data_IF_503559099234
#
_entry.id   IF_503559099234
#
_cell.length_a   1.000
_cell.length_b   1.000
_cell.length_c   1.000
_cell.angle_alpha   90.00
_cell.angle_beta   90.00
_cell.angle_gamma   90.00
#
_symmetry.space_group_name_H-M   'P 1'
#
loop_
_entity.id
_entity.type
_entity.pdbx_description
1 polymer ?
#
# COMPACT_ATOMS: atom_id res chain seq x y z
N UNK A 1 -12.80 43.98 16.57
CA UNK A 1 -11.62 43.24 17.40
C UNK A 1 -10.94 42.04 16.97
N UNK A 2 -9.67 41.52 16.70
CA UNK A 2 -9.23 40.78 15.89
C UNK A 2 -7.81 39.76 16.74
N UNK A 3 -7.76 38.50 16.36
CA UNK A 3 -6.52 37.69 16.35
C UNK A 3 -5.66 37.15 15.08
N UNK A 4 -4.55 36.55 15.27
CA UNK A 4 -4.25 35.74 14.10
C UNK A 4 -5.48 34.83 13.49
N UNK A 5 -5.93 33.96 14.24
CA UNK A 5 -7.22 33.01 13.99
C UNK A 5 -8.70 33.30 13.80
N UNK A 6 -8.97 34.66 14.42
CA UNK A 6 -10.22 35.02 14.55
C UNK A 6 -10.65 36.53 14.45
N UNK A 7 -11.63 37.33 13.78
CA UNK A 7 -12.44 38.31 13.53
C UNK A 7 -13.72 38.75 14.79
N UNK A 8 -13.88 39.95 14.77
CA UNK A 8 -15.45 40.57 14.94
C UNK A 8 -15.95 40.63 13.65
N UNK A 9 -17.82 39.92 13.55
CA UNK A 9 -18.27 40.77 12.23
C UNK A 9 -18.94 39.50 11.64
N UNK A 10 -19.60 39.55 10.73
CA UNK A 10 -20.71 38.78 9.76
C UNK A 10 -19.27 37.72 9.06
N UNK A 11 -19.46 36.51 9.05
CA UNK A 11 -18.50 35.80 8.23
C UNK A 11 -18.87 36.20 6.55
N UNK A 12 -17.75 36.02 5.70
CA UNK A 12 -17.45 36.20 4.45
C UNK A 12 -16.98 34.45 3.67
N UNK A 13 -16.83 34.94 2.53
CA UNK A 13 -16.43 33.41 1.78
C UNK A 13 -14.86 33.06 2.34
N UNK A 14 -14.92 31.79 3.05
CA UNK A 14 -13.53 31.01 3.28
C UNK A 14 -13.97 31.37 4.87
N UNK A 15 -14.86 31.88 5.94
CA UNK A 15 -14.76 31.91 6.77
C UNK A 15 -16.32 31.31 7.55
N UNK A 16 -15.95 31.16 8.61
CA UNK A 16 -17.13 30.74 9.33
C UNK A 16 -17.82 31.15 10.60
N UNK A 17 -18.62 31.15 11.20
CA UNK A 17 -18.95 32.18 12.33
C UNK A 17 -19.09 30.96 13.48
N UNK A 18 -18.35 31.26 14.57
CA UNK A 18 -18.63 30.08 15.92
C UNK A 18 -18.94 30.76 17.02
N UNK A 19 -20.06 29.92 17.56
CA UNK A 19 -20.71 30.72 18.78
C UNK A 19 -21.13 29.76 20.03
N UNK A 20 -21.41 29.88 21.14
CA UNK A 20 -20.99 29.45 22.15
C UNK A 20 -19.98 29.38 23.59
N UNK A 21 -20.72 28.43 24.41
CA UNK A 21 -19.98 28.95 25.87
C UNK A 21 -18.35 28.09 25.76
N UNK A 22 -17.56 27.63 24.82
CA UNK A 22 -16.77 27.33 24.45
C UNK A 22 -16.09 28.22 23.69
N UNK A 23 -16.10 29.51 23.24
CA UNK A 23 -15.70 30.28 22.31
C UNK A 23 -15.52 31.75 23.20
N UNK A 24 -14.41 31.63 23.64
CA UNK A 24 -13.24 32.23 24.62
C UNK A 24 -13.32 34.03 24.34
N UNK A 25 -13.29 34.22 22.92
CA UNK A 25 -12.67 35.32 22.27
C UNK A 25 -14.25 36.28 21.80
N UNK A 26 -13.83 37.22 21.39
CA UNK A 26 -15.27 38.25 20.60
C UNK A 26 -16.25 38.23 21.84
N UNK A 27 -16.56 37.92 23.32
CA UNK A 27 -17.49 37.75 23.84
C UNK A 27 -18.65 36.75 23.35
N UNK A 28 -18.03 35.42 23.03
CA UNK A 28 -18.51 34.38 22.86
C UNK A 28 -19.03 34.12 21.59
N UNK A 29 -18.85 34.84 20.28
CA UNK A 29 -19.35 34.52 19.10
C UNK A 29 -17.75 35.58 18.00
N UNK A 30 -17.40 34.60 17.41
CA UNK A 30 -16.48 35.04 16.16
C UNK A 30 -16.28 34.54 14.58
N UNK A 31 -16.03 35.13 14.06
CA UNK A 31 -15.51 34.62 12.55
C UNK A 31 -14.44 34.15 12.53
N UNK A 32 -14.16 32.33 12.02
CA UNK A 32 -13.09 32.18 11.92
C UNK A 32 -12.49 31.60 10.74
N UNK A 33 -10.83 31.46 9.98
CA UNK A 33 -10.97 31.51 8.85
C UNK A 33 -10.92 29.81 8.57
N UNK A 34 -12.18 29.04 7.98
CA UNK A 34 -12.30 27.45 7.69
C UNK A 34 -11.21 27.07 6.42
N UNK A 35 -10.35 28.36 5.03
CA UNK A 35 -9.90 27.95 4.28
C UNK A 35 -7.99 28.28 5.08
N UNK A 36 -7.25 27.21 4.76
CA UNK A 36 -5.94 27.64 4.81
C UNK A 36 -4.72 28.71 4.09
N UNK A 37 -6.04 29.18 3.06
CA UNK A 37 -5.49 30.54 2.28
C UNK A 37 -5.62 31.62 2.44
N UNK A 38 -6.58 31.92 3.20
CA UNK A 38 -7.15 33.26 4.19
C UNK A 38 -6.65 33.66 5.79
N UNK A 39 -6.05 34.65 5.53
CA UNK A 39 -5.07 35.44 6.96
C UNK A 39 -5.96 36.78 6.73
N UNK A 40 -6.04 36.75 8.57
CA UNK A 40 -6.21 37.55 9.08
C UNK A 40 -4.94 39.11 9.22
N UNK A 41 -4.00 37.95 9.45
CA UNK A 41 -2.02 38.78 9.91
C UNK A 41 -1.40 37.95 8.81
N UNK A 42 -0.39 38.86 9.16
CA UNK A 42 0.83 38.51 8.53
C UNK A 42 1.47 36.87 8.52
N UNK A 43 2.01 36.21 8.10
CA UNK A 43 2.29 34.86 7.48
C UNK A 43 2.78 34.41 8.91
N UNK A 44 2.64 33.31 9.10
CA UNK A 44 3.34 32.67 10.50
C UNK A 44 3.50 31.51 9.60
N UNK A 45 4.68 30.49 10.17
CA UNK A 45 4.73 29.20 10.53
C UNK A 45 3.83 28.27 11.04
N UNK A 46 3.27 27.11 10.53
CA UNK A 46 2.06 26.23 11.18
C UNK A 46 0.74 26.60 11.30
N UNK A 47 0.71 27.84 10.35
CA UNK A 47 -0.82 28.55 10.24
C UNK A 47 -1.52 27.68 9.67
N UNK A 48 -2.63 27.12 9.86
CA UNK A 48 -3.72 26.69 8.96
C UNK A 48 -5.19 26.93 9.01
N UNK A 49 -5.46 28.25 9.62
CA UNK A 49 -6.32 29.11 9.67
C UNK A 49 -7.33 29.09 10.88
N UNK A 50 -8.13 29.36 11.10
CA UNK A 50 -8.90 29.63 12.66
C UNK A 50 -10.19 27.75 13.19
N UNK A 51 -10.55 27.81 11.68
CA UNK A 51 -11.38 26.63 12.05
C UNK A 51 -11.39 26.00 10.48
N UNK A 52 -10.04 25.78 9.96
CA UNK A 52 -9.98 24.39 9.33
C UNK A 52 -9.88 23.23 9.52
N UNK A 53 -10.25 22.11 8.67
CA UNK A 53 -10.02 20.72 9.02
C UNK A 53 -8.40 20.22 9.89
N UNK A 54 -7.44 20.82 9.62
CA UNK A 54 -6.53 20.72 10.15
C UNK A 54 -5.95 20.82 11.62
N UNK A 55 -7.07 22.11 12.07
CA UNK A 55 -7.22 22.54 13.19
C UNK A 55 -7.80 22.15 14.21
N UNK A 56 -8.84 21.06 13.73
CA UNK A 56 -9.71 20.00 14.39
C UNK A 56 -9.79 18.53 14.08
N UNK A 57 -8.85 18.36 13.61
CA UNK A 57 -8.28 17.01 12.71
C UNK A 57 -7.76 16.28 14.20
N UNK A 58 -7.87 15.04 15.21
CA UNK A 58 -6.83 14.38 15.75
C UNK A 58 -7.02 13.10 15.37
N UNK A 59 -5.58 12.71 14.99
CA UNK A 59 -5.27 11.40 14.08
C UNK A 59 -5.33 10.62 16.14
N UNK A 60 -6.59 9.38 15.77
CA UNK A 60 -5.98 8.17 16.77
C UNK A 60 -5.53 7.13 16.27
N UNK A 61 -3.85 6.63 16.64
CA UNK A 61 -3.68 5.51 16.18
C UNK A 61 -3.35 4.61 17.51
N UNK A 62 -3.57 3.03 16.66
CA UNK A 62 -3.52 1.84 17.69
C UNK A 62 -2.95 1.27 17.36
N UNK A 63 -1.98 0.83 17.98
CA UNK A 63 -0.80 -0.59 18.00
C UNK A 63 -0.58 -1.65 18.48
N UNK A 64 -0.37 -2.89 17.96
CA UNK A 64 -0.24 -4.25 18.53
C UNK A 64 1.08 -4.40 18.16
N UNK A 65 1.03 -5.10 19.37
CA UNK A 65 2.38 -5.74 19.59
C UNK A 65 3.26 -6.76 18.02
N UNK A 66 4.21 -6.37 17.96
CA UNK A 66 4.25 -7.76 16.49
C UNK A 66 4.59 -9.13 17.60
N UNK A 67 3.91 -9.68 16.14
CA UNK A 67 3.56 -10.80 16.93
C UNK A 67 2.55 -11.30 17.18
N UNK A 68 1.48 -10.87 17.62
CA UNK A 68 0.26 -10.90 18.61
C UNK A 68 -0.95 -10.48 17.55
N UNK A 69 -1.43 -11.80 17.91
CA UNK A 69 -2.82 -11.82 16.84
C UNK A 69 -3.49 -10.07 16.99
N UNK A 70 -3.83 -9.48 15.58
CA UNK A 70 -4.60 -8.49 15.88
C UNK A 70 -6.07 -8.65 16.49
N UNK A 71 -6.71 -7.76 17.18
CA UNK A 71 -7.81 -7.69 17.76
C UNK A 71 -8.86 -7.82 16.65
N UNK A 72 -9.89 -8.63 17.48
CA UNK A 72 -10.95 -9.27 16.10
C UNK A 72 -11.53 -8.07 15.72
N UNK A 73 -12.03 -7.61 14.48
CA UNK A 73 -12.67 -6.42 13.44
C UNK A 73 -11.94 -5.35 13.18
N UNK A 74 -10.66 -6.00 13.66
CA UNK A 74 -9.63 -4.83 13.28
C UNK A 74 -8.65 -5.20 11.90
N UNK A 75 -8.29 -4.20 11.43
CA UNK A 75 -7.60 -4.69 10.12
C UNK A 75 -6.04 -3.77 9.93
N UNK A 76 -4.93 -4.50 9.57
CA UNK A 76 -3.35 -3.77 9.51
C UNK A 76 -3.69 -3.09 9.00
N UNK A 77 -2.81 -1.77 9.19
CA UNK A 77 -2.68 -0.80 8.13
C UNK A 77 -0.95 -0.69 7.85
N UNK A 78 -0.91 -0.99 6.76
CA UNK A 78 0.52 -1.45 6.32
C UNK A 78 1.23 -0.08 5.88
N UNK A 79 2.38 -0.11 6.53
CA UNK A 79 3.20 1.31 6.29
C UNK A 79 3.16 1.73 4.61
N UNK A 80 3.01 0.75 3.63
CA UNK A 80 3.17 0.53 2.40
C UNK A 80 1.84 1.75 2.10
N UNK A 81 0.89 2.03 2.82
CA UNK A 81 -0.36 2.40 2.49
C UNK A 81 -0.32 4.03 3.33
N UNK A 82 0.44 3.78 4.02
CA UNK A 82 0.17 5.27 4.94
C UNK A 82 1.17 5.85 5.23
N UNK A 83 2.42 5.61 5.45
CA UNK A 83 3.59 6.19 5.67
C UNK A 83 3.53 7.15 3.61
N UNK A 84 4.18 8.30 4.23
CA UNK A 84 4.77 9.08 2.75
C UNK A 84 5.50 8.04 2.08
N UNK A 85 5.36 8.04 0.66
CA UNK A 85 6.21 8.19 -0.01
C UNK A 85 8.14 8.15 0.46
N UNK A 86 8.18 9.86 0.93
CA UNK A 86 9.24 10.37 0.99
C UNK A 86 10.56 9.94 2.47
N UNK A 87 9.85 8.87 3.29
CA UNK A 87 9.79 7.85 4.31
C UNK A 87 10.61 6.45 4.03
N UNK A 88 10.41 6.11 2.70
CA UNK A 88 10.69 4.59 2.26
C UNK A 88 11.98 5.15 1.83
N UNK A 89 12.83 6.08 1.74
CA UNK A 89 14.17 6.14 1.05
C UNK A 89 13.63 6.23 -0.40
N UNK A 90 13.49 7.67 -1.09
CA UNK A 90 13.71 6.97 -2.28
C UNK A 90 14.69 6.63 -3.12
N UNK A 91 14.43 5.31 -3.68
CA UNK A 91 15.48 4.52 -4.70
C UNK A 91 16.49 5.86 -4.62
N UNK A 92 17.94 5.88 -4.81
CA UNK A 92 18.94 6.61 -5.46
C UNK A 92 18.07 6.33 -6.89
N UNK A 93 18.12 7.89 -7.27
CA UNK A 93 17.61 8.55 -8.86
C UNK A 93 18.71 7.93 -9.78
N UNK A 94 18.10 6.68 -10.08
CA UNK A 94 19.16 5.91 -11.16
C UNK A 94 19.26 7.33 -12.33
N UNK A 95 20.53 7.52 -12.07
CA UNK A 95 21.29 8.47 -13.15
C UNK A 95 20.47 8.64 -14.19
N UNK A 96 20.23 9.19 -14.84
CA UNK A 96 19.57 9.47 -16.41
C UNK A 96 20.70 8.76 -17.09
N UNK A 97 20.63 7.40 -17.70
CA UNK A 97 21.33 6.83 -18.25
C UNK A 97 21.25 7.44 -19.65
N UNK A 98 22.62 8.24 -19.99
CA UNK A 98 22.35 9.30 -21.28
C UNK A 98 22.75 8.16 -22.06
N UNK A 99 21.83 7.58 -23.37
CA UNK A 99 22.18 6.80 -23.93
C UNK A 99 22.94 7.13 -24.71
N UNK A 100 23.94 5.76 -24.47
CA UNK A 100 25.17 6.03 -25.40
C UNK A 100 24.60 5.39 -26.92
N UNK A 101 25.72 6.47 -27.40
CA UNK A 101 25.37 6.02 -29.18
C UNK A 101 25.90 5.31 -29.73
N UNK A 102 24.59 4.31 -29.98
CA UNK A 102 24.37 2.85 -30.94
C UNK A 102 25.32 2.98 -32.34
N UNK A 103 26.44 1.82 -32.18
CA UNK A 103 26.92 1.55 -33.80
C UNK A 103 25.54 1.39 -34.83
N UNK A 104 25.61 2.17 -35.66
CA UNK A 104 24.41 1.43 -36.75
C UNK A 104 24.85 0.48 -37.87
N UNK A 105 24.52 -1.37 -37.16
CA UNK A 105 24.57 -2.01 -38.22
C UNK A 105 23.11 -2.66 -38.73
N UNK A 106 23.22 -2.45 -39.62
CA UNK A 106 22.30 -2.93 -40.99
C UNK A 106 21.75 -4.59 -40.29
N UNK A 107 20.63 -4.83 -39.91
CA UNK A 107 19.90 -6.21 -40.15
C UNK A 107 18.52 -6.41 -39.72
N UNK A 108 18.06 -7.17 -40.75
CA UNK A 108 16.56 -6.85 -41.08
C UNK A 108 15.71 -8.00 -39.45
N UNK A 109 16.00 -7.53 -38.58
CA UNK A 109 14.92 -8.61 -37.48
C UNK A 109 13.78 -7.90 -38.04
N UNK A 110 12.81 -9.46 -37.54
CA UNK A 110 11.25 -9.32 -37.60
C UNK A 110 10.85 -8.78 -36.35
N UNK A 111 10.41 -7.84 -36.00
CA UNK A 111 9.85 -7.09 -35.36
C UNK A 111 8.60 -8.12 -34.59
N UNK A 112 8.57 -9.14 -33.40
CA UNK A 112 7.41 -9.29 -32.83
C UNK A 112 6.77 -7.83 -32.16
N UNK A 113 5.11 -8.00 -32.56
CA UNK A 113 4.53 -7.03 -31.92
C UNK A 113 4.40 -7.16 -30.50
N UNK A 114 4.95 -5.97 -30.12
CA UNK A 114 4.67 -5.61 -27.94
C UNK A 114 3.39 -5.14 -28.63
N UNK A 115 3.03 -6.05 -27.72
CA UNK A 115 1.30 -5.50 -27.15
C UNK A 115 1.28 -4.59 -26.15
N UNK A 116 1.34 -3.53 -26.33
CA UNK A 116 1.26 -2.04 -25.55
C UNK A 116 -0.22 -2.42 -25.09
N UNK A 117 -1.11 -3.15 -25.02
CA UNK A 117 -2.65 -3.01 -24.39
C UNK A 117 -2.12 -1.69 -22.92
N UNK A 118 -2.48 -0.89 -23.44
CA UNK A 118 -2.88 0.31 -22.16
C UNK A 118 -4.11 0.79 -21.52
N UNK A 119 -4.91 -1.03 -21.71
CA UNK A 119 -6.11 -1.00 -21.12
C UNK A 119 -6.41 -2.73 -20.74
N UNK A 120 -6.82 -3.05 -19.38
CA UNK A 120 -7.14 -4.28 -19.07
C UNK A 120 -7.50 -5.16 -19.87
N UNK A 121 -6.97 -6.20 -20.45
CA UNK A 121 -7.77 -7.03 -21.35
C UNK A 121 -8.29 -7.90 -20.70
N UNK A 122 -9.88 -8.09 -20.31
CA UNK A 122 -10.70 -8.96 -19.80
C UNK A 122 -10.55 -10.54 -20.76
N UNK A 123 -9.52 -11.22 -19.77
CA UNK A 123 -9.08 -12.81 -19.92
C UNK A 123 -7.62 -13.17 -19.39
N UNK A 124 -7.35 -12.23 -19.23
CA UNK A 124 -5.80 -12.67 -18.49
C UNK A 124 -5.56 -12.98 -17.13
N UNK A 125 -5.54 -14.32 -16.56
CA UNK A 125 -5.02 -14.40 -15.37
C UNK A 125 -4.14 -13.79 -14.64
N UNK A 126 -4.24 -13.62 -13.68
CA UNK A 126 -2.76 -12.62 -13.43
C UNK A 126 -1.75 -13.69 -12.38
N UNK A 127 -0.98 -13.23 -12.78
CA UNK A 127 0.76 -14.64 -12.57
C UNK A 127 0.06 -14.91 -10.69
N UNK A 128 -0.46 -14.43 -9.88
CA UNK A 128 -0.69 -14.87 -8.72
C UNK A 128 -1.76 -16.35 -8.86
N UNK A 129 -2.83 -16.03 -9.68
CA UNK A 129 -4.16 -16.79 -10.50
C UNK A 129 -3.23 -18.14 -11.02
N UNK A 130 -2.34 -17.64 -11.76
CA UNK A 130 -1.91 -18.86 -12.38
C UNK A 130 -0.90 -19.72 -11.70
N UNK A 131 0.11 -18.95 -10.81
CA UNK A 131 0.96 -19.88 -9.98
C UNK A 131 -0.37 -20.93 -9.15
N UNK A 132 -1.39 -20.36 -8.25
CA UNK A 132 -2.28 -21.13 -7.53
C UNK A 132 -3.16 -22.35 -8.69
N UNK A 133 -3.22 -21.78 -9.75
CA UNK A 133 -3.38 -22.90 -10.59
C UNK A 133 -2.46 -24.07 -11.41
N UNK A 134 -1.29 -24.04 -11.12
CA UNK A 134 -0.04 -24.60 -11.53
C UNK A 134 0.03 -26.21 -10.15
N UNK A 135 0.44 -27.44 -11.15
CA UNK A 135 0.41 -28.32 -11.05
C UNK A 135 0.98 -28.44 -9.91
N UNK A 136 2.52 -28.03 -9.43
CA UNK A 136 3.09 -27.81 -8.22
C UNK A 136 2.71 -27.38 -7.30
N UNK A 137 2.28 -26.13 -7.56
CA UNK A 137 1.13 -25.35 -5.92
C UNK A 137 -0.13 -26.42 -5.70
N UNK A 138 -0.46 -27.29 -6.49
CA UNK A 138 -1.53 -28.24 -6.29
C UNK A 138 -1.20 -29.47 -5.08
N UNK A 139 -0.29 -29.77 -6.05
CA UNK A 139 0.78 -30.91 -4.89
C UNK A 139 1.02 -30.49 -3.81
N UNK A 140 1.37 -29.51 -3.60
CA UNK A 140 1.96 -28.73 -2.05
C UNK A 140 0.95 -28.67 -1.33
N UNK A 141 -0.20 -28.01 -2.19
CA UNK A 141 -1.01 -27.62 -1.39
C UNK A 141 -1.76 -28.71 -0.38
N UNK A 142 -1.85 -30.14 -1.19
CA UNK A 142 -2.00 -31.22 -0.20
C UNK A 142 -1.50 -31.35 0.92
N UNK A 143 -0.47 -31.07 0.65
CA UNK A 143 0.43 -31.55 2.13
C UNK A 143 0.09 -30.74 3.14
N UNK A 144 -0.22 -29.29 2.88
CA UNK A 144 -0.33 -28.21 3.81
C UNK A 144 -2.01 -28.07 4.43
N UNK A 145 -2.14 -28.78 5.83
CA UNK A 145 -3.43 -28.36 6.19
C UNK A 145 -3.73 -27.05 6.84
N UNK A 146 -5.28 -26.58 6.68
CA UNK A 146 -5.70 -25.05 6.44
C UNK A 146 -5.04 -24.02 5.88
N UNK A 147 -4.45 -24.54 4.67
CA UNK A 147 -4.08 -23.62 3.83
C UNK A 147 -5.26 -22.38 3.63
N UNK A 148 -4.39 -21.32 3.77
CA UNK A 148 -5.56 -20.42 3.08
C UNK A 148 -6.14 -19.99 1.84
N UNK A 149 -7.19 -19.64 1.24
CA UNK A 149 -7.99 -20.11 0.21
C UNK A 149 -7.09 -19.61 -0.98
N UNK A 150 -7.06 -20.24 -2.21
CA UNK A 150 -6.51 -19.61 -3.32
C UNK A 150 -6.97 -17.89 -3.92
N UNK A 151 -7.94 -17.54 -3.34
CA UNK A 151 -7.82 -15.99 -3.58
C UNK A 151 -7.02 -15.66 -2.94
N UNK A 152 -6.71 -15.85 -2.01
CA UNK A 152 -5.82 -15.13 -0.39
C UNK A 152 -4.20 -15.35 -1.14
N UNK A 153 -3.57 -16.28 -1.62
CA UNK A 153 -2.77 -16.89 -1.98
C UNK A 153 -2.22 -16.13 -3.17
N UNK A 154 -3.51 -15.87 -4.42
CA UNK A 154 -3.21 -15.22 -5.53
C UNK A 154 -2.74 -13.43 -5.52
N UNK A 155 -3.85 -12.99 -4.47
CA UNK A 155 -3.78 -11.90 -4.21
C UNK A 155 -2.40 -10.93 -3.24
N UNK A 156 -2.35 -12.14 -2.59
CA UNK A 156 -0.57 -12.38 -2.21
C UNK A 156 0.37 -12.01 -2.55
N UNK A 157 0.76 -12.91 -3.42
CA UNK A 157 1.67 -12.78 -4.80
C UNK A 157 1.42 -11.81 -5.51
N UNK A 158 -0.10 -11.49 -6.00
CA UNK A 158 -0.11 -9.96 -6.98
C UNK A 158 0.67 -8.78 -6.12
N UNK A 159 0.32 -8.54 -4.90
CA UNK A 159 0.52 -7.84 -4.21
C UNK A 159 2.40 -7.53 -4.03
N UNK A 160 2.53 -8.99 -3.92
CA UNK A 160 4.19 -8.68 -3.36
C UNK A 160 4.59 -8.45 -5.14
N UNK A 161 4.37 -9.29 -6.78
CA UNK A 161 4.83 -8.55 -7.58
C UNK A 161 4.84 -7.38 -7.65
N UNK A 162 3.55 -6.69 -7.57
CA UNK A 162 3.59 -5.13 -7.82
C UNK A 162 4.27 -4.53 -7.53
N UNK A 163 4.55 -4.88 -5.98
CA UNK A 163 5.66 -4.14 -5.36
C UNK A 163 7.45 -4.76 -5.71
N UNK A 164 7.48 -5.38 -6.74
CA UNK A 164 8.82 -5.80 -6.71
C UNK A 164 9.73 -6.54 -5.96
N UNK A 165 8.85 -7.35 -5.45
CA UNK A 165 9.08 -8.59 -5.07
C UNK A 165 9.09 -8.47 -3.04
N UNK A 166 8.73 -7.39 -2.74
CA UNK A 166 9.40 -6.71 -1.26
C UNK A 166 7.74 -6.51 -0.77
N UNK A 167 7.48 -6.56 0.73
CA UNK A 167 6.37 -6.36 1.06
C UNK A 167 6.42 -6.16 2.48
N UNK A 168 5.99 -5.43 3.67
CA UNK A 168 5.55 -5.98 4.72
C UNK A 168 4.80 -7.33 5.21
N UNK A 169 4.62 -7.75 5.87
CA UNK A 169 3.94 -8.82 6.46
C UNK A 169 2.08 -8.10 6.43
N UNK A 170 2.10 -7.06 6.67
CA UNK A 170 0.89 -6.44 7.10
C UNK A 170 0.25 -6.35 5.73
N UNK A 171 1.22 -5.54 4.93
CA UNK A 171 0.76 -5.30 3.61
C UNK A 171 0.67 -6.73 2.16
N UNK A 172 1.34 -7.99 2.89
CA UNK A 172 0.55 -9.26 2.70
C UNK A 172 -0.73 -9.68 3.04
N UNK A 173 -1.30 -9.39 3.96
CA UNK A 173 -2.14 -9.87 4.72
C UNK A 173 -3.32 -9.31 4.28
N UNK A 174 -3.36 -7.46 4.04
CA UNK A 174 -4.23 -6.75 3.70
C UNK A 174 -4.40 -6.57 2.27
N UNK A 175 -3.48 -7.38 1.62
CA UNK A 175 -4.00 -7.65 0.00
C UNK A 175 -4.66 -8.76 0.12
N UNK A 176 -4.58 -10.08 1.00
CA UNK A 176 -5.43 -11.10 0.72
C UNK A 176 -6.62 -10.73 1.88
N UNK A 177 -6.67 -9.91 2.46
CA UNK A 177 -8.26 -9.43 3.03
C UNK A 177 -8.78 -8.47 2.43
N UNK A 178 -8.41 -7.87 1.42
CA UNK A 178 -9.33 -6.56 0.49
C UNK A 178 -9.97 -7.80 -0.59
N UNK A 179 -8.98 -8.43 -1.03
CA UNK A 179 -9.65 -9.76 -1.93
C UNK A 179 -10.69 -11.00 -1.29
N UNK A 180 -10.61 -11.14 -0.10
CA UNK A 180 -11.38 -12.73 0.04
C UNK A 180 -12.08 -11.90 1.54
N UNK A 181 -11.87 -10.70 1.37
CA UNK A 181 -12.95 -10.16 2.88
C UNK A 181 -12.76 -10.48 4.55
N UNK A 182 -11.96 -11.46 4.67
CA UNK A 182 -11.24 -12.29 5.69
C UNK A 182 -10.19 -11.55 6.07
N UNK A 183 -10.02 -11.53 7.26
CA UNK A 183 -9.11 -10.42 8.35
C UNK A 183 -7.87 -12.02 8.60
N UNK A 184 -6.83 -11.40 8.08
CA UNK A 184 -5.73 -12.36 8.20
C UNK A 184 -4.96 -11.67 9.19
N UNK A 185 -5.77 -11.94 10.57
CA UNK A 185 -5.42 -11.54 11.90
C UNK A 185 -3.76 -11.67 12.80
N UNK A 186 -2.79 -12.62 11.77
CA UNK A 186 -1.78 -12.91 12.07
C UNK A 186 -1.10 -12.95 10.87
N UNK A 187 -0.75 -11.45 10.04
CA UNK A 187 0.09 -11.60 9.11
C UNK A 187 1.94 -12.25 8.94
N UNK A 188 2.10 -12.73 10.10
CA UNK A 188 3.63 -13.31 10.03
C UNK A 188 2.89 -15.05 9.93
N UNK A 189 2.08 -15.57 10.69
CA UNK A 189 1.62 -16.72 10.32
C UNK A 189 1.24 -17.18 9.04
N UNK A 190 0.31 -16.14 8.63
CA UNK A 190 -0.23 -15.89 7.03
C UNK A 190 1.01 -16.02 6.21
N UNK A 191 2.10 -15.36 6.21
CA UNK A 191 3.12 -15.81 5.62
C UNK A 191 4.14 -16.84 5.84
N UNK A 192 4.09 -17.65 7.02
CA UNK A 192 4.56 -18.68 7.23
C UNK A 192 3.80 -19.81 6.37
N UNK A 193 2.41 -19.72 6.31
CA UNK A 193 2.03 -20.41 5.69
C UNK A 193 1.53 -21.12 3.80
N UNK A 194 2.07 -19.21 3.76
CA UNK A 194 2.45 -19.02 1.91
C UNK A 194 3.88 -19.74 1.65
N UNK A 195 5.12 -19.32 2.89
CA UNK A 195 6.54 -20.12 2.26
C UNK A 195 5.88 -21.74 2.12
N UNK A 196 4.91 -22.33 3.00
CA UNK A 196 4.88 -23.80 3.20
C UNK A 196 4.16 -24.76 1.93
N UNK A 197 3.41 -23.13 1.14
CA UNK A 197 2.86 -23.57 -0.59
C UNK A 197 3.45 -23.23 -1.51
N UNK A 198 4.48 -22.35 -0.82
CA UNK A 198 5.61 -22.04 -2.21
C UNK A 198 7.04 -22.50 -2.14
N UNK A 199 7.27 -23.06 -0.96
CA UNK A 199 9.06 -23.16 -1.03
C UNK A 199 8.77 -24.87 -1.29
N UNK A 200 9.16 -25.49 -2.65
CA UNK A 200 9.12 -26.74 -2.94
C UNK A 200 10.80 -26.73 -2.78
N UNK A 201 11.03 -27.83 -1.96
CA UNK A 201 12.19 -28.88 -2.12
C UNK A 201 13.08 -28.20 -0.82
N UNK A 202 12.24 -27.36 -0.37
CA UNK A 202 13.72 -26.24 0.19
C UNK A 202 14.34 -25.06 0.18
N UNK A 203 13.69 -24.68 -1.67
CA UNK A 203 14.06 -23.78 -2.38
C UNK A 203 13.06 -22.44 -1.76
N UNK A 204 13.66 -21.13 -1.25
CA UNK A 204 12.91 -20.45 -0.43
C UNK A 204 12.61 -19.06 -2.16
N UNK A 205 11.21 -19.69 -2.54
CA UNK A 205 10.66 -18.75 -3.32
C UNK A 205 9.58 -17.44 -2.75
N UNK A 206 9.72 -17.63 -1.47
CA UNK A 206 9.17 -16.51 -0.24
C UNK A 206 9.53 -16.80 0.69
N UNK A 207 10.34 -15.99 1.64
CA UNK A 207 11.08 -15.72 2.74
C UNK A 207 10.55 -14.42 3.67
N UNK A 208 10.53 -14.61 5.11
CA UNK A 208 10.86 -13.61 5.90
C UNK A 208 11.86 -12.89 6.16
N UNK A 209 12.85 -12.12 5.59
CA UNK A 209 13.92 -10.98 6.09
C UNK A 209 13.63 -10.06 6.59
N UNK A 210 14.87 -9.48 7.16
CA UNK A 210 14.84 -8.39 8.46
C UNK A 210 14.40 -8.63 9.17
N UNK A 211 14.31 -10.15 9.92
CA UNK A 211 13.67 -10.16 11.44
C UNK A 211 12.24 -10.74 10.92
N UNK A 212 12.14 -10.76 10.36
CA UNK A 212 10.69 -11.38 9.68
C UNK A 212 9.95 -9.58 9.34
N UNK A 213 10.36 -8.77 9.14
CA UNK A 213 9.62 -7.29 8.70
C UNK A 213 9.84 -7.13 7.63
N UNK A 214 10.00 -7.86 7.03
CA UNK A 214 10.01 -8.07 5.12
C UNK A 214 9.60 -9.21 4.63
N UNK A 215 8.49 -9.56 3.73
CA UNK A 215 8.40 -10.88 2.79
C UNK A 215 9.22 -10.54 1.25
N UNK A 216 9.81 -11.55 1.20
CA UNK A 216 11.10 -11.14 -0.25
C UNK A 216 10.36 -12.41 -1.44
N UNK A 217 9.92 -11.84 -2.04
CA UNK A 217 9.62 -12.79 -3.05
C UNK A 217 10.82 -13.10 -3.94
N UNK A 218 11.10 -14.43 -4.40
CA UNK A 218 12.22 -14.82 -5.46
C UNK A 218 10.91 -14.66 -6.85
N UNK A 219 10.96 -13.73 -7.56
CA UNK A 219 10.14 -13.79 -8.76
C UNK A 219 10.76 -14.57 -9.65
N UNK A 220 11.95 -14.95 -9.97
CA UNK A 220 12.90 -15.89 -10.70
C UNK A 220 12.43 -17.44 -10.87
N UNK A 221 12.95 -17.69 -9.38
CA UNK A 221 12.35 -18.94 -8.60
C UNK A 221 10.68 -19.05 -8.66
N UNK A 222 9.52 -18.19 -8.73
CA UNK A 222 8.61 -18.24 -8.77
C UNK A 222 8.14 -18.58 -10.04
N UNK A 223 8.80 -18.10 -10.96
CA UNK A 223 8.13 -18.41 -12.40
C UNK A 223 9.17 -19.59 -12.90
N UNK A 224 10.33 -20.15 -12.18
CA UNK A 224 10.54 -21.60 -12.68
C UNK A 224 9.79 -23.02 -11.96
N UNK A 225 9.55 -22.47 -11.27
CA UNK A 225 8.76 -23.94 -10.53
C UNK A 225 7.18 -23.59 -10.11
N UNK A 226 6.62 -22.48 -10.64
CA UNK A 226 5.07 -22.34 -10.99
C UNK A 226 5.03 -21.73 -12.62
N UNK A 227 5.68 -22.26 -13.67
CA UNK A 227 5.34 -22.08 -14.72
C UNK A 227 3.80 -22.33 -15.24
N UNK A 228 3.24 -21.31 -16.16
CA UNK A 228 1.87 -21.26 -16.49
C UNK A 228 1.11 -22.29 -17.16
N UNK A 229 0.24 -23.26 -16.29
CA UNK A 229 -0.02 -24.31 -16.65
C UNK A 229 -1.03 -24.16 -17.88
N UNK A 230 -0.26 -24.40 -19.25
CA UNK A 230 -0.09 -25.00 -20.47
C UNK A 230 -1.97 -25.77 -20.17
N UNK A 231 -2.81 -25.06 -20.26
CA UNK A 231 -4.39 -25.60 -20.95
C UNK A 231 -3.87 -26.67 -21.58
N UNK A 232 -4.09 -28.13 -20.97
CA UNK A 232 -4.57 -29.54 -21.94
C UNK A 232 -5.49 -29.44 -22.03
#
# INVERSE_FOLDING_TARGET
>A
MQGARWRTGPAGPGEVELSGPRVRAGGGRITAAWRDDLRYTARQAGYHGGASLAEVTVPVLAFVPSGIEIPAGWTALPAERTAPEWWLGGSDPTEPQEPAPAPRARGTRRQQPQSEGLFPQPGHSTPGEQTVRSKPFETQREFVRNAPTNTAVAAALDALLEAGGKLSPAAVAAAAQAATGKSERNPQRFVTMLERLLNIDGYPVLQLVESGRTVHLDRELLRQQFPEGTAL
#
